data_IF_031063597315
#
_entry.id   IF_031063597315
#
_cell.length_a   1.000
_cell.length_b   1.000
_cell.length_c   1.000
_cell.angle_alpha   90.00
_cell.angle_beta   90.00
_cell.angle_gamma   90.00
#
_symmetry.space_group_name_H-M   'P 1'
#
loop_
_entity.id
_entity.type
_entity.pdbx_description
1 polymer ?
#
# COMPACT_ATOMS: atom_id res chain seq x y z
N UNK A 1 -17.06 -13.62 24.61
CA UNK A 1 -17.73 -12.49 23.32
C UNK A 1 -16.16 -11.57 23.27
N UNK A 2 -15.07 -11.84 22.67
CA UNK A 2 -14.22 -10.80 22.58
C UNK A 2 -14.25 -9.64 21.26
N UNK A 3 -15.20 -8.45 21.62
CA UNK A 3 -14.77 -7.74 20.71
C UNK A 3 -13.72 -7.58 19.67
N UNK A 4 -13.32 -8.33 18.55
CA UNK A 4 -12.63 -7.83 17.58
C UNK A 4 -12.16 -6.89 17.32
N UNK A 5 -11.62 -5.32 17.30
CA UNK A 5 -11.61 -4.27 17.40
C UNK A 5 -11.92 -4.33 15.71
N UNK A 6 -12.36 -3.45 14.67
CA UNK A 6 -12.76 -3.50 13.43
C UNK A 6 -11.66 -2.44 12.58
N UNK A 7 -11.11 -1.90 13.29
CA UNK A 7 -10.46 -0.52 12.55
C UNK A 7 -9.21 -1.07 11.84
N UNK A 8 -8.04 -1.35 13.01
CA UNK A 8 -6.92 -1.78 12.51
C UNK A 8 -6.60 -2.64 11.31
N UNK A 9 -7.59 -4.15 11.09
CA UNK A 9 -7.61 -4.82 10.29
C UNK A 9 -7.72 -4.06 8.92
N UNK A 10 -8.61 -3.18 8.63
CA UNK A 10 -9.25 -2.27 7.83
C UNK A 10 -8.14 -1.40 6.99
N UNK A 11 -7.58 -0.74 8.24
CA UNK A 11 -5.98 -0.01 7.96
C UNK A 11 -5.09 -0.52 6.99
N UNK A 12 -4.70 -1.53 7.48
CA UNK A 12 -3.68 -2.72 7.30
C UNK A 12 -3.75 -3.18 5.93
N UNK A 13 -5.42 -3.77 5.73
CA UNK A 13 -5.55 -3.84 3.92
C UNK A 13 -5.86 -3.05 3.38
N UNK A 14 -5.66 -1.72 3.21
CA UNK A 14 -5.92 -0.64 2.42
C UNK A 14 -4.57 -0.24 1.78
N UNK A 15 -3.58 -0.27 2.94
CA UNK A 15 -2.08 -0.02 3.08
C UNK A 15 -1.47 -1.50 1.86
N UNK A 16 -2.15 -2.90 1.80
CA UNK A 16 -1.37 -3.72 1.40
C UNK A 16 -1.73 -3.55 -0.35
N UNK A 17 -2.87 -2.95 -0.60
CA UNK A 17 -4.03 -3.37 -1.51
C UNK A 17 -3.16 -1.89 -2.05
N UNK A 18 -2.99 -0.73 -1.86
CA UNK A 18 -2.15 0.19 -2.34
C UNK A 18 -0.67 -0.07 -2.74
N UNK A 19 0.17 -0.85 -1.90
CA UNK A 19 1.47 -1.35 -2.20
C UNK A 19 1.34 -2.16 -3.41
N UNK A 20 0.34 -3.24 -3.32
CA UNK A 20 0.34 -3.95 -4.76
C UNK A 20 -0.18 -3.55 -5.82
N UNK A 21 -1.06 -2.29 -5.67
CA UNK A 21 -1.33 -1.87 -6.85
C UNK A 21 0.02 -0.96 -7.41
N UNK A 22 0.70 -0.40 -6.32
CA UNK A 22 2.33 0.35 -7.20
C UNK A 22 2.92 -0.32 -7.70
N UNK A 23 3.36 -1.75 -6.75
CA UNK A 23 3.90 -2.97 -7.15
C UNK A 23 3.98 -2.93 -8.71
N UNK A 24 2.77 -3.17 -9.24
CA UNK A 24 1.88 -3.56 -10.46
C UNK A 24 2.52 -2.27 -11.16
N UNK A 25 2.24 -1.34 -10.70
CA UNK A 25 2.78 0.11 -12.09
C UNK A 25 3.89 0.03 -12.22
N UNK A 26 4.31 0.33 -13.59
CA UNK A 26 5.21 0.40 -14.51
C UNK A 26 5.64 1.57 -14.33
N UNK A 27 4.61 2.91 -14.76
CA UNK A 27 4.64 4.33 -14.59
C UNK A 27 4.08 4.78 -13.79
N UNK A 28 4.70 5.17 -12.50
CA UNK A 28 3.63 5.45 -11.18
C UNK A 28 3.48 7.41 -11.45
N UNK A 29 2.33 7.54 -11.48
CA UNK A 29 1.90 8.90 -11.39
C UNK A 29 3.14 9.79 -10.61
N UNK A 30 3.11 10.81 -10.57
CA UNK A 30 4.22 11.91 -9.87
C UNK A 30 3.44 13.25 -9.71
N UNK A 31 2.84 13.73 -7.88
CA UNK A 31 3.57 12.62 -7.24
C UNK A 31 2.96 11.49 -6.26
N UNK A 32 3.69 10.49 -6.03
CA UNK A 32 2.97 8.86 -5.64
C UNK A 32 2.24 9.10 -4.52
N UNK A 33 2.35 10.20 -3.45
CA UNK A 33 2.07 10.32 -1.80
C UNK A 33 0.44 10.67 -2.01
N UNK A 34 -0.01 11.83 -2.62
CA UNK A 34 -1.41 12.18 -2.58
C UNK A 34 -2.11 11.38 -3.45
N UNK A 35 -1.25 10.57 -4.40
CA UNK A 35 -2.22 9.69 -5.59
C UNK A 35 -2.76 8.33 -4.55
N UNK A 36 -1.77 7.94 -3.94
CA UNK A 36 -1.64 6.73 -3.00
C UNK A 36 -3.32 7.50 -2.06
N UNK A 37 -3.14 8.29 -1.39
CA UNK A 37 -3.76 9.11 -0.51
C UNK A 37 -5.46 9.03 -1.17
N UNK A 38 -5.36 9.63 -2.30
CA UNK A 38 -6.59 10.13 -2.73
C UNK A 38 -7.23 8.96 -3.22
N UNK A 39 -6.80 7.75 -3.74
CA UNK A 39 -6.89 6.44 -4.08
C UNK A 39 -7.47 5.61 -3.16
N UNK A 40 -6.70 5.45 -2.23
CA UNK A 40 -7.03 3.99 -1.63
C UNK A 40 -7.41 4.87 0.18
N UNK A 41 -7.92 5.95 0.16
CA UNK A 41 -8.08 7.06 1.35
C UNK A 41 -7.27 6.72 2.44
N UNK A 42 -5.98 7.46 2.38
CA UNK A 42 -4.62 6.71 3.30
C UNK A 42 -4.27 8.30 4.03
N UNK A 43 -4.02 8.08 5.01
CA UNK A 43 -2.86 9.30 5.56
C UNK A 43 -1.65 9.10 5.06
N UNK A 44 -1.09 9.93 4.92
CA UNK A 44 0.49 10.15 4.63
C UNK A 44 1.36 9.25 4.78
N UNK A 45 0.77 9.15 6.38
CA UNK A 45 1.78 6.93 7.18
C UNK A 45 1.44 5.92 6.20
N UNK A 46 0.38 6.31 6.05
CA UNK A 46 0.29 4.73 5.21
C UNK A 46 0.09 4.67 3.91
N UNK A 47 0.17 5.83 3.14
CA UNK A 47 0.81 6.22 2.04
C UNK A 47 2.31 5.67 1.73
N UNK A 48 3.43 6.19 2.96
CA UNK A 48 4.25 6.32 2.84
C UNK A 48 4.78 4.35 3.27
N UNK A 49 4.21 3.97 4.13
CA UNK A 49 4.17 2.45 4.04
C UNK A 49 3.97 1.85 2.94
N UNK A 50 2.83 1.75 2.64
CA UNK A 50 2.17 1.38 0.95
C UNK A 50 3.36 1.86 -0.29
N UNK A 51 4.42 2.58 0.22
CA UNK A 51 5.58 2.95 -0.72
C UNK A 51 6.70 2.11 -0.48
N UNK A 52 7.13 1.63 0.82
CA UNK A 52 8.09 1.15 1.54
C UNK A 52 7.27 -0.66 0.71
N UNK A 53 6.34 -0.72 1.24
CA UNK A 53 5.90 -2.21 0.87
C UNK A 53 5.85 -2.77 -0.48
N UNK A 54 5.78 -1.62 -1.40
CA UNK A 54 5.30 -1.92 -2.74
C UNK A 54 7.14 -1.98 -3.49
N UNK A 55 7.93 -1.59 -2.56
CA UNK A 55 9.53 -2.17 -2.94
C UNK A 55 9.68 -3.48 -2.59
N UNK A 56 9.60 -4.07 -1.79
CA UNK A 56 9.59 -4.98 -1.10
C UNK A 56 9.05 -6.05 -2.46
N UNK A 57 7.58 -5.84 -2.42
CA UNK A 57 7.09 -6.53 -3.39
C UNK A 57 7.71 -6.36 -4.89
N UNK A 58 8.19 -5.12 -5.29
CA UNK A 58 8.75 -5.72 -6.76
C UNK A 58 10.53 -6.43 -6.43
N UNK A 59 11.06 -6.42 -5.11
CA UNK A 59 12.19 -7.06 -4.93
C UNK A 59 11.79 -8.78 -5.39
N UNK A 60 10.88 -9.33 -4.53
CA UNK A 60 10.63 -10.71 -4.12
C UNK A 60 10.27 -10.89 -5.72
N UNK A 61 9.13 -10.27 -6.49
CA UNK A 61 9.06 -10.63 -7.83
C UNK A 61 10.20 -10.47 -8.74
N UNK A 62 11.00 -10.36 -8.29
CA UNK A 62 12.28 -10.05 -9.43
C UNK A 62 13.04 -11.24 -8.93
N UNK A 63 13.49 -11.54 -7.48
CA UNK A 63 13.64 -12.70 -7.08
C UNK A 63 13.48 -14.42 -7.37
N UNK A 64 12.03 -14.37 -7.59
CA UNK A 64 11.25 -15.08 -8.47
C UNK A 64 11.11 -15.46 -9.90
N UNK A 65 11.73 -14.46 -10.58
CA UNK A 65 11.68 -14.52 -12.14
C UNK A 65 13.05 -14.88 -12.60
#
# INVERSE_FOLDING_TARGET
MNDLSPPEHQHSAAVEQAAQWLADEQSPPQPIIPELRRRFDLSALEASEACAMAQRFRMLRKAMS
#
